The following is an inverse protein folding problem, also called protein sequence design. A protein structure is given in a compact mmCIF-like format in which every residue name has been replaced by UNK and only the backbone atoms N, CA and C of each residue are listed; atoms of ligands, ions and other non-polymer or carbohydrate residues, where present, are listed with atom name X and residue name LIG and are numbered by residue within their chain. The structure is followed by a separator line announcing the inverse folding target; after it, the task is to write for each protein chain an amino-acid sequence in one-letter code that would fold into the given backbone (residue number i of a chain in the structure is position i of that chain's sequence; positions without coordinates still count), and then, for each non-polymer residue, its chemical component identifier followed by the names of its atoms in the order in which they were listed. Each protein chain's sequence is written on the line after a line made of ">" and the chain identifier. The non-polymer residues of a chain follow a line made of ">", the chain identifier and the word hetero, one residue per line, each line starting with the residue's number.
data_IF_661485428311
#
_entry.id   IF_661485428311
#
_cell.length_a   1.000
_cell.length_b   1.000
_cell.length_c   1.000
_cell.angle_alpha   90.00
_cell.angle_beta   90.00
_cell.angle_gamma   90.00
#
_symmetry.space_group_name_H-M   'P 1'
#
loop_
_entity.id
_entity.type
_entity.pdbx_description
1 polymer ?
#
# COMPACT_ATOMS: atom_id res chain seq x y z
N UNK A 1 -55.37 4.54 34.74
CA UNK A 1 -54.10 5.01 35.12
C UNK A 1 -52.81 4.19 34.64
N UNK A 2 -52.44 3.82 33.31
CA UNK A 2 -51.37 3.10 32.87
C UNK A 2 -50.27 4.38 32.14
N UNK A 3 -49.51 4.22 32.97
CA UNK A 3 -48.18 5.15 32.21
C UNK A 3 -47.02 3.86 31.62
N UNK A 4 -47.22 3.85 30.25
CA UNK A 4 -46.06 2.97 29.34
C UNK A 4 -44.84 4.05 29.73
N UNK A 5 -43.53 4.25 30.09
CA UNK A 5 -42.71 4.24 29.64
C UNK A 5 -42.12 3.06 28.58
N UNK A 6 -42.11 4.06 27.78
CA UNK A 6 -40.89 3.89 26.12
C UNK A 6 -39.47 4.35 26.50
N UNK A 7 -38.70 3.34 26.75
CA UNK A 7 -37.49 3.21 26.74
C UNK A 7 -36.87 3.20 25.08
N UNK A 8 -37.07 4.26 24.61
CA UNK A 8 -36.23 4.05 22.96
C UNK A 8 -34.70 4.03 23.12
N UNK A 9 -34.20 3.03 23.18
CA UNK A 9 -32.67 2.38 22.89
C UNK A 9 -32.25 2.83 21.24
N UNK A 10 -31.68 4.09 21.45
CA UNK A 10 -31.00 4.68 20.21
C UNK A 10 -29.37 3.53 20.40
N UNK A 11 -29.86 2.72 19.54
CA UNK A 11 -28.58 1.99 18.64
C UNK A 11 -27.73 2.61 18.34
N UNK A 12 -26.61 3.43 18.62
CA UNK A 12 -25.37 3.97 17.66
C UNK A 12 -25.17 2.95 16.64
N UNK A 13 -25.48 2.59 15.60
CA UNK A 13 -24.82 1.81 14.94
C UNK A 13 -23.62 2.50 14.21
N UNK A 14 -22.33 2.47 14.66
CA UNK A 14 -20.94 2.31 13.90
C UNK A 14 -21.07 1.59 12.69
N UNK A 15 -21.60 2.39 11.56
CA UNK A 15 -21.45 2.12 10.44
C UNK A 15 -19.78 2.16 10.46
N UNK A 16 -19.17 1.43 10.66
CA UNK A 16 -17.73 1.08 9.85
C UNK A 16 -17.59 1.33 8.96
N UNK A 17 -17.10 2.35 8.65
CA UNK A 17 -16.71 2.85 6.99
C UNK A 17 -15.90 1.33 6.37
N UNK A 18 -16.30 1.11 4.85
CA UNK A 18 -15.89 0.46 4.30
C UNK A 18 -14.15 0.06 4.32
N UNK A 19 -13.80 -0.75 4.65
CA UNK A 19 -11.68 -1.24 4.04
C UNK A 19 -11.80 -0.50 2.80
N UNK A 20 -10.97 0.41 1.91
CA UNK A 20 -10.48 0.43 0.77
C UNK A 20 -10.07 -1.11 0.16
N UNK A 21 -10.11 -1.94 1.32
CA UNK A 21 -9.93 -3.49 0.25
C UNK A 21 -11.14 -4.07 0.23
N UNK A 22 -12.46 -3.36 0.39
CA UNK A 22 -13.68 -4.39 0.16
C UNK A 22 -14.31 -3.14 -0.90
N UNK A 23 -13.86 -2.30 -1.40
CA UNK A 23 -14.79 -1.79 -2.03
C UNK A 23 -14.74 -2.50 -3.44
N UNK A 24 -16.02 -2.04 -4.21
CA UNK A 24 -16.67 -2.05 -5.63
C UNK A 24 -14.92 -1.33 -6.38
N UNK A 25 -14.99 -2.20 -7.58
CA UNK A 25 -14.48 -1.40 -8.93
C UNK A 25 -14.35 -0.23 -9.06
N UNK A 26 -15.43 0.30 -9.22
CA UNK A 26 -15.88 1.31 -9.92
C UNK A 26 -15.78 3.14 -8.62
N UNK A 27 -15.82 2.47 -7.35
CA UNK A 27 -15.90 2.98 -6.19
C UNK A 27 -13.85 3.32 -6.11
N UNK A 28 -13.25 2.25 -6.38
CA UNK A 28 -11.83 1.68 -5.99
C UNK A 28 -11.31 2.80 -7.58
N UNK A 29 -11.56 2.85 -8.53
CA UNK A 29 -11.09 3.84 -9.57
C UNK A 29 -11.27 5.06 -9.60
N UNK A 30 -12.78 5.37 -8.43
CA UNK A 30 -12.88 6.92 -8.37
C UNK A 30 -11.87 7.63 -7.37
N UNK A 31 -11.41 6.72 -6.29
CA UNK A 31 -10.03 7.12 -5.49
C UNK A 31 -8.86 7.75 -5.86
N UNK A 32 -8.93 9.33 -5.49
CA UNK A 32 -8.11 10.26 -5.79
C UNK A 32 -6.54 9.69 -5.40
N UNK A 33 -5.50 9.31 -6.52
CA UNK A 33 -4.42 9.48 -6.81
C UNK A 33 -3.71 10.73 -6.50
N UNK A 34 -2.60 11.22 -5.20
CA UNK A 34 -2.19 12.11 -5.31
C UNK A 34 -1.07 12.25 -4.38
N UNK A 35 -0.06 13.21 -4.47
CA UNK A 35 1.38 13.55 -3.60
C UNK A 35 0.74 13.85 -2.46
N UNK A 36 -0.48 14.02 -2.13
CA UNK A 36 -1.26 14.01 -1.15
C UNK A 36 -1.21 13.48 -0.23
N UNK A 37 -1.68 12.27 -0.42
CA UNK A 37 -1.24 10.38 0.25
C UNK A 37 0.04 10.18 0.44
N UNK A 38 0.11 9.86 1.98
CA UNK A 38 1.30 9.47 2.50
C UNK A 38 1.94 8.07 1.80
N UNK A 39 2.84 7.62 2.18
CA UNK A 39 3.43 6.38 2.03
C UNK A 39 3.02 4.91 1.55
N UNK A 40 2.00 5.22 3.21
CA UNK A 40 1.29 4.09 3.56
C UNK A 40 0.29 3.88 2.85
N UNK A 41 -0.86 4.74 2.53
CA UNK A 41 -2.24 5.11 1.54
C UNK A 41 -1.98 4.85 0.36
N UNK A 42 -0.66 5.31 -0.52
CA UNK A 42 -0.37 5.36 -1.68
C UNK A 42 0.03 3.63 -1.87
N UNK A 43 0.53 3.47 -1.21
CA UNK A 43 0.99 1.78 -0.91
C UNK A 43 -0.64 0.92 -1.19
N UNK A 44 -1.40 0.88 -0.22
CA UNK A 44 -2.26 0.20 0.16
C UNK A 44 -3.03 0.59 -1.14
N UNK A 45 -2.92 1.87 -1.23
CA UNK A 45 -4.51 1.69 -3.21
C UNK A 45 -3.40 1.04 -4.31
N UNK A 46 -2.48 1.26 -4.43
CA UNK A 46 -1.28 0.31 -5.07
C UNK A 46 -1.79 -1.36 -5.11
N UNK A 47 -1.82 -1.58 -3.75
CA UNK A 47 -2.16 -2.69 -3.21
C UNK A 47 -3.51 -2.98 -3.93
N UNK A 48 -4.73 -2.55 -3.47
CA UNK A 48 -5.92 -2.54 -4.07
C UNK A 48 -6.49 -2.58 -5.67
N UNK A 49 -5.65 -2.09 -6.43
CA UNK A 49 -5.30 -1.61 -7.60
C UNK A 49 -4.97 -2.95 -8.36
N UNK A 50 -4.22 -3.87 -7.82
CA UNK A 50 -3.57 -5.19 -8.41
C UNK A 50 -4.25 -6.23 -8.10
N UNK A 51 -4.62 -6.21 -6.79
CA UNK A 51 -5.54 -7.38 -5.86
C UNK A 51 -6.85 -7.66 -7.17
N UNK A 52 -7.62 -6.18 -7.46
CA UNK A 52 -8.67 -5.96 -8.21
C UNK A 52 -8.44 -6.41 -9.85
N UNK A 53 -7.10 -6.07 -9.62
CA UNK A 53 -6.36 -6.50 -11.55
C UNK A 53 -6.52 -8.11 -11.64
N UNK A 54 -6.09 -8.67 -10.84
CA UNK A 54 -5.96 -9.91 -10.64
C UNK A 54 -7.23 -11.07 -10.99
N UNK A 55 -8.46 -10.34 -10.01
CA UNK A 55 -9.77 -10.92 -9.85
C UNK A 55 -10.55 -10.85 -11.19
N UNK A 56 -10.08 -9.70 -12.24
CA UNK A 56 -11.06 -9.27 -13.01
C UNK A 56 -10.81 -10.31 -14.20
N UNK A 57 -11.83 -10.15 -15.01
CA UNK A 57 -11.43 -10.54 -16.45
C UNK A 57 -11.95 -9.72 -17.43
N UNK A 58 -12.60 -8.52 -16.94
CA UNK A 58 -13.05 -6.83 -18.14
C UNK A 58 -11.64 -6.27 -18.42
N UNK A 59 -11.10 -6.57 -19.65
CA UNK A 59 -10.05 -5.79 -20.21
C UNK A 59 -10.59 -4.63 -20.44
N UNK A 60 -11.48 -4.11 -20.61
CA UNK A 60 -11.83 -2.64 -20.28
C UNK A 60 -11.29 -2.24 -18.61
N UNK A 61 -11.99 -3.03 -17.51
CA UNK A 61 -11.66 -2.65 -16.46
C UNK A 61 -10.57 -2.97 -15.98
N UNK A 62 -9.58 -3.85 -16.46
CA UNK A 62 -7.98 -4.31 -16.10
C UNK A 62 -6.81 -2.70 -16.98
N UNK A 63 -7.59 -2.52 -17.88
CA UNK A 63 -6.67 -1.44 -18.01
C UNK A 63 -6.56 -0.35 -17.27
N UNK A 64 -8.59 0.04 -17.18
CA UNK A 64 -8.55 1.73 -16.03
C UNK A 64 -7.74 1.04 -15.03
N UNK A 65 -7.66 -0.26 -14.21
CA UNK A 65 -6.69 -0.47 -13.05
C UNK A 65 -5.17 -0.77 -13.26
N UNK A 66 -4.99 -1.07 -14.55
CA UNK A 66 -3.40 -0.57 -14.92
C UNK A 66 -3.32 1.06 -14.63
N UNK A 67 -4.19 1.64 -15.75
CA UNK A 67 -3.37 2.89 -15.45
C UNK A 67 -3.80 3.34 -14.15
N UNK A 68 -4.80 3.34 -13.13
CA UNK A 68 -5.04 3.96 -12.30
C UNK A 68 -3.53 3.17 -11.36
N UNK A 69 -2.89 2.22 -11.25
CA UNK A 69 -1.81 1.50 -10.45
C UNK A 69 -0.32 2.40 -11.10
N UNK A 70 -0.71 2.18 -12.58
CA UNK A 70 0.75 2.85 -12.94
C UNK A 70 0.79 4.81 -12.41
N UNK A 71 -0.25 5.13 -12.28
CA UNK A 71 -0.62 6.50 -11.87
C UNK A 71 -0.25 6.68 -10.26
N UNK A 72 -0.72 5.44 -9.72
CA UNK A 72 -0.05 5.21 -7.82
C UNK A 72 1.37 5.27 -7.75
N UNK A 73 1.95 4.38 -8.44
CA UNK A 73 3.32 3.70 -8.94
C UNK A 73 4.42 5.26 -9.00
N UNK A 74 3.88 5.98 -10.16
CA UNK A 74 4.85 7.14 -10.15
C UNK A 74 4.26 8.13 -8.92
N UNK A 75 3.37 8.05 -8.05
CA UNK A 75 3.28 8.92 -6.89
C UNK A 75 4.11 8.52 -6.01
N UNK A 76 4.04 7.13 -5.76
CA UNK A 76 4.76 6.39 -4.81
C UNK A 76 6.24 6.98 -5.27
N UNK A 77 6.76 6.96 -6.10
CA UNK A 77 8.50 7.84 -6.60
C UNK A 77 8.58 8.44 -5.84
N UNK A 78 7.61 9.36 -6.18
CA UNK A 78 7.80 10.76 -5.45
C UNK A 78 7.45 11.13 -4.03
N UNK A 79 7.08 10.06 -3.48
CA UNK A 79 6.58 9.98 -1.92
C UNK A 79 8.20 10.15 -1.07
N UNK A 80 8.63 8.50 -1.79
CA UNK A 80 9.39 7.74 -1.62
C UNK A 80 10.68 9.00 -1.59
N UNK A 81 11.19 9.74 -2.40
CA UNK A 81 11.92 10.90 -2.50
C UNK A 81 11.95 11.40 -1.06
N UNK A 82 10.64 11.97 -0.16
CA UNK A 82 10.27 12.58 0.55
C UNK A 82 10.79 12.28 2.17
N UNK A 83 10.93 12.62 2.86
CA UNK A 83 11.54 12.71 4.04
C UNK A 83 10.15 11.90 4.80
N UNK A 84 10.10 11.00 5.62
CA UNK A 84 9.44 9.97 6.56
C UNK A 84 8.49 10.93 7.27
N UNK A 85 7.24 11.30 7.31
CA UNK A 85 6.34 12.11 8.30
C UNK A 85 6.64 11.34 10.15
N UNK A 86 7.04 12.39 11.26
CA UNK A 86 6.69 11.37 12.14
C UNK A 86 6.23 10.43 12.84
N UNK A 87 5.11 10.31 12.81
CA UNK A 87 3.85 9.15 12.60
C UNK A 87 4.23 8.14 11.68
N UNK A 88 4.52 8.64 11.07
CA UNK A 88 5.01 6.90 10.03
C UNK A 88 6.17 6.54 10.58
N UNK A 89 7.62 7.20 10.70
CA UNK A 89 8.25 6.61 12.01
C UNK A 89 8.30 5.81 12.62
N UNK A 90 7.10 6.45 13.48
CA UNK A 90 6.93 5.65 15.21
C UNK A 90 5.90 4.81 14.73
N UNK A 91 5.42 4.12 12.92
CA UNK A 91 4.76 3.02 12.95
C UNK A 91 6.05 2.25 12.61
N UNK A 92 6.86 2.69 12.32
CA UNK A 92 8.24 1.60 11.46
C UNK A 92 9.07 1.52 12.45
N UNK A 93 8.66 1.82 13.74
CA UNK A 93 9.58 1.73 15.22
C UNK A 93 9.24 0.62 15.72
N UNK A 94 10.16 -0.41 15.68
CA UNK A 94 10.53 -1.64 16.95
C UNK A 94 10.96 -1.62 18.25
N UNK A 95 10.54 -2.01 19.54
CA UNK A 95 11.21 -1.83 20.97
C UNK A 95 12.04 -2.99 20.50
N UNK A 96 13.42 -2.43 21.33
CA UNK A 96 14.34 -3.66 21.79
C UNK A 96 14.41 -4.95 21.86
N UNK A 97 14.61 -5.86 21.09
CA UNK A 97 14.47 -7.29 21.17
C UNK A 97 13.41 -8.05 20.46
N UNK A 98 12.43 -7.35 19.59
CA UNK A 98 11.39 -7.66 18.81
C UNK A 98 12.14 -8.36 17.54
N UNK A 99 11.81 -9.12 17.19
CA UNK A 99 12.22 -10.01 15.61
C UNK A 99 12.05 -8.96 15.01
N UNK A 100 13.29 -8.49 14.19
CA UNK A 100 12.79 -7.54 12.85
C UNK A 100 12.87 -8.41 11.58
N UNK A 101 11.42 -7.89 11.13
CA UNK A 101 10.99 -8.01 9.82
C UNK A 101 11.52 -9.52 9.23
N UNK A 102 10.79 -9.84 7.68
CA UNK A 102 11.11 -11.15 6.91
C UNK A 102 12.21 -10.17 6.24
N UNK A 103 13.17 -11.14 5.16
CA UNK A 103 14.08 -10.87 4.35
C UNK A 103 13.69 -10.58 3.36
N UNK A 104 13.48 -9.54 2.69
CA UNK A 104 13.00 -9.19 0.87
C UNK A 104 13.62 -10.34 0.38
N UNK A 105 12.76 -11.19 0.00
CA UNK A 105 13.70 -12.44 -1.04
C UNK A 105 14.13 -12.44 -2.32
N UNK A 106 14.24 -10.58 -2.78
CA UNK A 106 14.64 -9.95 -3.59
C UNK A 106 16.07 -9.30 -3.49
N UNK A 107 17.13 -9.45 -4.00
CA UNK A 107 18.04 -8.22 -4.17
C UNK A 107 17.94 -6.96 -4.76
N UNK A 108 16.56 -6.16 -4.71
CA UNK A 108 16.66 -5.14 -5.27
C UNK A 108 15.88 -4.44 -4.23
N UNK A 109 16.65 -3.13 -4.45
CA UNK A 109 15.97 -2.01 -2.96
C UNK A 109 14.48 -1.39 -3.88
N UNK A 110 14.16 -0.87 -2.49
CA UNK A 110 12.30 -0.68 -2.77
C UNK A 110 12.00 0.56 -4.30
N UNK A 111 13.57 1.42 -4.32
CA UNK A 111 13.33 1.93 -5.47
C UNK A 111 13.61 1.11 -6.86
N UNK A 112 14.05 0.15 -6.92
CA UNK A 112 14.06 -0.53 -8.35
C UNK A 112 12.85 -1.28 -8.44
N UNK A 113 12.01 -2.16 -7.25
CA UNK A 113 11.03 -2.46 -7.20
C UNK A 113 10.24 -1.71 -7.54
N UNK A 114 9.70 -0.74 -7.52
CA UNK A 114 8.97 0.61 -7.78
C UNK A 114 8.72 0.29 -9.13
N UNK A 115 10.29 0.53 -9.58
CA UNK A 115 10.68 0.32 -11.07
C UNK A 115 9.87 -0.50 -11.85
N UNK A 116 10.16 -1.75 -11.46
CA UNK A 116 9.85 -3.02 -12.14
C UNK A 116 8.45 -2.97 -12.22
N UNK A 117 7.81 -2.39 -11.07
CA UNK A 117 6.34 -2.89 -11.24
C UNK A 117 5.32 -1.46 -12.36
N UNK A 118 6.13 -0.48 -12.54
CA UNK A 118 5.56 1.02 -12.98
C UNK A 118 6.40 0.07 -14.73
N UNK A 119 7.42 -0.60 -15.08
CA UNK A 119 7.63 -1.02 -16.11
C UNK A 119 6.66 -1.98 -16.67
N UNK A 120 6.58 -2.93 -15.72
CA UNK A 120 5.02 -4.21 -16.16
C UNK A 120 4.02 -3.46 -16.53
N UNK A 121 3.41 -3.06 -15.40
CA UNK A 121 2.49 -1.92 -15.28
C UNK A 121 2.13 -1.52 -17.07
N UNK A 122 3.30 -0.81 -17.46
CA UNK A 122 3.45 -0.10 -18.91
C UNK A 122 3.60 -0.96 -20.15
N UNK A 123 4.18 -2.47 -19.73
CA UNK A 123 3.83 -3.23 -20.58
C UNK A 123 2.46 -3.71 -20.95
N UNK A 124 1.68 -4.23 -19.96
CA UNK A 124 -0.01 -4.47 -19.85
C UNK A 124 -0.61 -3.22 -20.86
N UNK A 125 -0.44 -2.24 -20.21
CA UNK A 125 -1.24 -1.36 -21.08
C UNK A 125 -0.62 -0.90 -22.52
N UNK A 126 0.35 -1.60 -22.97
CA UNK A 126 0.30 -1.43 -24.75
C UNK A 126 -0.85 -2.39 -24.99
N UNK A 127 -0.85 -3.43 -24.30
CA UNK A 127 -2.41 -4.37 -25.06
C UNK A 127 -1.63 -5.14 -26.16
N UNK A 128 0.38 -5.26 -26.35
CA UNK A 128 0.31 -6.01 -27.58
C UNK A 128 0.76 -7.30 -27.09
N UNK A 129 0.05 -7.92 -25.65
CA UNK A 129 0.75 -9.83 -25.23
C UNK A 129 -0.53 -10.11 -25.23
N UNK A 130 -0.28 -11.90 -26.00
CA UNK A 130 -1.30 -12.45 -26.14
C UNK A 130 -1.59 -12.69 -24.54
N UNK A 131 -3.15 -12.83 -23.99
CA UNK A 131 -3.91 -12.79 -22.91
C UNK A 131 -3.15 -13.57 -21.85
N UNK A 132 -2.46 -14.89 -22.38
CA UNK A 132 -2.00 -15.71 -21.60
C UNK A 132 -0.16 -15.58 -20.98
N UNK A 133 -0.01 -14.20 -21.62
CA UNK A 133 0.86 -13.95 -21.21
C UNK A 133 0.73 -12.38 -19.99
N UNK A 134 -0.63 -12.06 -20.53
CA UNK A 134 -0.95 -10.99 -20.27
C UNK A 134 -1.42 -11.18 -18.70
N UNK A 135 -2.05 -12.56 -18.54
CA UNK A 135 -2.17 -12.80 -17.48
C UNK A 135 -0.90 -13.30 -16.11
N UNK A 136 0.25 -13.96 -16.80
CA UNK A 136 1.41 -14.42 -16.12
C UNK A 136 2.02 -12.94 -15.53
N UNK A 137 1.70 -11.88 -16.37
CA UNK A 137 2.57 -10.12 -15.92
C UNK A 137 1.85 -9.64 -15.22
N UNK A 138 0.47 -10.00 -15.11
CA UNK A 138 -0.57 -9.92 -13.97
C UNK A 138 -0.35 -10.35 -12.60
N UNK A 139 0.42 -11.78 -12.74
CA UNK A 139 0.74 -12.68 -11.60
C UNK A 139 1.79 -12.04 -10.82
N UNK A 140 2.69 -12.20 -12.11
CA UNK A 140 4.03 -11.69 -11.38
C UNK A 140 4.14 -9.80 -10.56
N UNK A 141 3.09 -8.92 -11.35
CA UNK A 141 3.27 -7.50 -10.99
C UNK A 141 2.14 -7.80 -9.35
N UNK A 142 1.49 -8.56 -9.21
CA UNK A 142 0.99 -8.71 -7.65
C UNK A 142 2.08 -9.19 -7.03
N UNK A 143 2.52 -10.05 -7.52
CA UNK A 143 3.74 -10.82 -6.19
C UNK A 143 5.10 -9.67 -5.83
N UNK A 144 5.18 -8.91 -7.02
CA UNK A 144 6.06 -8.14 -6.60
C UNK A 144 5.73 -6.83 -6.10
N UNK A 145 4.33 -6.22 -6.32
CA UNK A 145 3.96 -4.89 -5.63
C UNK A 145 4.00 -5.80 -4.40
N UNK A 146 3.34 -6.94 -3.58
CA UNK A 146 3.28 -6.95 -2.60
C UNK A 146 4.40 -7.32 -2.09
N UNK A 147 5.91 -7.91 -2.28
CA UNK A 147 6.76 -7.70 -2.20
C UNK A 147 7.83 -6.05 -1.62
N UNK A 148 7.33 -5.37 -2.21
CA UNK A 148 7.51 -3.80 -2.26
C UNK A 148 6.70 -3.46 -1.28
N UNK A 149 5.21 -3.48 -0.67
CA UNK A 149 4.69 -3.52 0.01
C UNK A 149 5.26 -3.65 1.70
N UNK A 150 5.15 -5.04 1.50
CA UNK A 150 6.09 -5.80 2.48
C UNK A 150 7.33 -4.70 3.40
N UNK A 151 8.33 -4.91 2.01
CA UNK A 151 9.74 -4.17 2.86
C UNK A 151 9.52 -3.09 3.19
N UNK A 152 8.65 -1.65 2.22
CA UNK A 152 8.33 -0.17 3.09
C UNK A 152 7.91 -0.53 4.07
N UNK A 153 6.52 -1.65 4.49
CA UNK A 153 5.87 -1.32 5.96
C UNK A 153 6.96 -2.11 6.73
N UNK A 154 7.90 -2.65 6.76
CA UNK A 154 8.37 -3.48 7.20
C UNK A 154 9.31 -2.37 8.48
N UNK A 155 9.68 -3.23 9.85
CA UNK A 155 10.13 -2.26 10.97
C UNK A 155 11.56 -1.45 10.10
N UNK A 156 12.00 -0.38 10.78
CA UNK A 156 13.00 0.51 9.86
C UNK A 156 13.93 0.83 11.05
N UNK A 157 13.75 1.19 12.26
CA UNK A 157 13.85 1.75 13.16
C UNK A 157 13.54 1.01 14.54
N UNK A 158 14.50 1.32 15.42
CA UNK A 158 14.62 0.34 16.65
C UNK A 158 14.16 1.34 18.14
N UNK A 159 13.63 1.59 18.90
CA UNK A 159 13.68 2.59 20.04
C UNK A 159 15.17 1.61 21.03
N UNK A 160 15.82 2.92 21.75
CA UNK A 160 16.62 2.16 22.15
C UNK A 160 17.13 2.93 23.77
N UNK A 161 17.68 2.77 25.00
CA UNK A 161 17.80 3.16 25.61
C UNK A 161 18.20 4.73 25.66
N UNK A 162 19.02 5.02 24.67
CA UNK A 162 20.05 6.04 23.87
C UNK A 162 19.06 6.66 22.96
N UNK A 163 17.92 6.62 22.48
CA UNK A 163 16.77 7.17 21.54
C UNK A 163 16.67 6.29 20.56
N UNK A 164 16.14 6.62 19.41
CA UNK A 164 15.99 5.85 17.76
C UNK A 164 17.18 5.26 16.92
N UNK A 165 17.28 4.51 16.63
CA UNK A 165 18.59 3.85 15.56
C UNK A 165 17.82 3.43 14.61
N UNK A 166 18.45 3.32 13.35
CA UNK A 166 18.65 2.81 12.08
C UNK A 166 18.58 1.06 12.34
N UNK A 167 17.91 0.22 11.95
CA UNK A 167 17.81 -1.64 12.10
C UNK A 167 19.11 -2.03 11.70
N UNK A 168 19.47 -1.03 10.85
CA UNK A 168 20.90 -1.36 9.93
C UNK A 168 22.35 -0.39 10.36
N UNK A 169 22.14 0.03 11.95
CA UNK A 169 22.87 0.20 12.34
C UNK A 169 23.68 1.94 12.13
N UNK A 170 23.11 2.88 11.50
CA UNK A 170 23.24 4.05 11.10
C UNK A 170 22.50 4.57 12.66
N UNK A 171 23.17 5.25 13.55
CA UNK A 171 22.31 6.10 14.53
C UNK A 171 21.99 7.65 14.13
N UNK A 172 20.46 7.50 13.99
CA UNK A 172 20.07 8.95 13.97
C UNK A 172 20.51 9.73 14.23
N UNK A 173 21.17 10.90 14.33
CA UNK A 173 21.34 11.99 15.04
C UNK A 173 19.81 12.59 15.18
N UNK A 174 19.94 12.83 16.92
CA UNK A 174 18.70 13.24 17.46
C UNK A 174 18.26 14.86 16.49
N UNK A 175 16.76 14.55 16.50
CA UNK A 175 16.00 15.06 15.42
C UNK A 175 15.84 15.62 16.99
N UNK A 176 15.84 17.32 17.46
CA UNK A 176 15.38 18.44 18.50
C UNK A 176 14.07 18.93 18.02
#
# INVERSE_FOLDING_TARGET
>A
MANANSNTDVRHDFTSSPSIFDLEITALLELPVSPALDLFQILDRCQCYVDALIENDSTTERMALCGRLFAGLEVLKLVLEQPLPVYLVAQLTVDEGQPCGAVNPLTADSDMLCGYCSALTLVLLSQQQPTDLSDQLIEMLYDMLHVLADDLKAPRFIRTSHGLAMIDGEALLQVH
#
